data_IF_999962299151
#
_entry.id   IF_999962299151
#
_cell.length_a   1.000
_cell.length_b   1.000
_cell.length_c   1.000
_cell.angle_alpha   90.00
_cell.angle_beta   90.00
_cell.angle_gamma   90.00
#
_symmetry.space_group_name_H-M   'P 1'
#
loop_
_entity.id
_entity.type
_entity.pdbx_description
1 polymer ?
#
# COMPACT_ATOMS: atom_id res chain seq x y z
N UNK A 1 37.43 -24.95 -0.57
CA UNK A 1 35.90 -25.27 -0.43
C UNK A 1 35.30 -24.42 -1.37
N UNK A 2 34.79 -25.63 -2.56
CA UNK A 2 33.60 -24.73 -3.36
C UNK A 2 32.44 -24.93 -3.21
N UNK A 3 31.93 -23.32 -2.96
CA UNK A 3 30.40 -23.52 -2.88
C UNK A 3 29.52 -23.29 -3.98
N UNK A 4 28.17 -23.80 -4.26
CA UNK A 4 27.72 -23.80 -5.58
C UNK A 4 26.34 -22.95 -5.35
N UNK A 5 26.10 -22.16 -5.31
CA UNK A 5 24.47 -21.15 -5.59
C UNK A 5 24.38 -21.35 -6.58
N UNK A 6 23.03 -22.20 -6.03
CA UNK A 6 21.97 -22.67 -7.07
C UNK A 6 20.29 -21.66 -6.64
N UNK A 7 19.64 -21.15 -7.58
CA UNK A 7 18.14 -20.79 -7.58
C UNK A 7 17.38 -21.06 -8.23
N UNK A 8 16.36 -21.44 -7.46
CA UNK A 8 14.99 -22.43 -7.78
C UNK A 8 13.78 -21.48 -7.71
N UNK A 9 12.81 -21.55 -8.89
CA UNK A 9 11.52 -20.85 -9.04
C UNK A 9 11.00 -21.21 -7.80
N UNK A 10 10.08 -20.21 -7.47
CA UNK A 10 9.01 -20.77 -6.50
C UNK A 10 7.79 -21.27 -6.71
N UNK A 11 7.67 -21.10 -8.22
CA UNK A 11 6.22 -21.25 -8.86
C UNK A 11 6.01 -22.83 -8.78
N UNK A 12 7.51 -23.44 -9.34
CA UNK A 12 7.98 -24.92 -9.63
C UNK A 12 8.54 -26.26 -9.23
N UNK A 13 10.26 -24.81 -8.82
CA UNK A 13 11.09 -25.94 -7.88
C UNK A 13 11.94 -25.86 -8.88
N UNK A 14 11.89 -25.69 -10.06
CA UNK A 14 12.72 -25.84 -11.07
C UNK A 14 14.13 -24.92 -11.27
N UNK A 15 14.93 -25.35 -11.51
CA UNK A 15 16.69 -24.75 -11.21
C UNK A 15 16.78 -23.53 -12.55
N UNK A 16 16.70 -22.40 -11.97
CA UNK A 16 17.40 -21.31 -13.01
C UNK A 16 18.78 -21.39 -13.47
N UNK A 17 18.55 -21.73 -14.40
CA UNK A 17 20.42 -22.26 -14.77
C UNK A 17 20.68 -20.58 -15.48
N UNK A 18 19.98 -19.96 -15.82
CA UNK A 18 20.25 -18.33 -16.39
C UNK A 18 19.45 -17.26 -15.51
N UNK A 19 19.83 -16.44 -15.13
CA UNK A 19 19.52 -14.97 -14.63
C UNK A 19 18.18 -14.31 -15.62
N UNK A 20 19.02 -14.97 -16.96
CA UNK A 20 17.99 -13.42 -17.95
C UNK A 20 16.34 -14.62 -18.05
N UNK A 21 16.63 -15.47 -17.34
CA UNK A 21 14.87 -16.18 -17.81
C UNK A 21 14.06 -16.27 -16.64
N UNK A 22 14.49 -15.43 -15.59
CA UNK A 22 14.39 -15.12 -13.96
C UNK A 22 13.18 -13.91 -14.45
N UNK A 23 12.01 -13.97 -13.46
CA UNK A 23 10.90 -13.10 -13.27
C UNK A 23 10.54 -13.08 -12.37
N UNK A 24 10.01 -11.75 -11.80
CA UNK A 24 9.59 -11.33 -10.46
C UNK A 24 7.98 -11.29 -11.38
N UNK A 25 7.17 -12.33 -9.82
CA UNK A 25 5.54 -12.05 -10.11
C UNK A 25 5.47 -11.62 -8.77
N UNK A 26 4.58 -10.69 -8.57
CA UNK A 26 3.63 -9.92 -7.62
C UNK A 26 2.29 -10.79 -7.19
N UNK A 27 1.89 -11.03 -6.61
CA UNK A 27 0.93 -11.92 -6.45
C UNK A 27 0.20 -11.14 -5.32
N UNK A 28 -1.37 -11.09 -5.86
CA UNK A 28 -2.34 -9.65 -5.25
C UNK A 28 -3.54 -10.14 -5.12
N UNK A 29 -4.30 -10.10 -4.05
CA UNK A 29 -5.78 -10.68 -4.06
C UNK A 29 -6.20 -12.30 -3.60
N UNK A 30 -5.13 -12.49 -3.57
CA UNK A 30 -4.86 -14.16 -3.33
C UNK A 30 -5.55 -14.78 -1.81
N UNK A 31 -6.81 -15.08 -1.87
CA UNK A 31 -7.48 -15.33 -0.23
C UNK A 31 -6.52 -15.32 1.09
N UNK A 32 -5.62 -16.00 1.07
CA UNK A 32 -4.54 -16.48 1.85
C UNK A 32 -3.54 -15.14 2.26
N UNK A 33 -3.71 -14.16 1.60
CA UNK A 33 -2.98 -13.00 1.86
C UNK A 33 -3.74 -11.83 2.30
N UNK A 34 -4.77 -11.64 1.94
CA UNK A 34 -5.42 -10.74 1.98
C UNK A 34 -5.58 -9.68 1.78
N UNK A 35 -4.62 -7.95 2.10
CA UNK A 35 -4.57 -7.35 1.87
C UNK A 35 -3.00 -7.37 1.35
N UNK A 36 -2.17 -8.28 1.72
CA UNK A 36 -0.27 -8.45 1.06
C UNK A 36 -0.78 -8.77 -0.29
N UNK A 37 0.40 -8.35 -0.66
CA UNK A 37 1.38 -8.94 -2.08
C UNK A 37 2.50 -9.76 -1.30
N UNK A 38 2.59 -10.65 -2.05
CA UNK A 38 3.57 -11.44 -2.27
C UNK A 38 4.41 -11.57 -3.58
N UNK A 39 6.02 -11.38 -3.42
CA UNK A 39 6.78 -11.11 -4.72
C UNK A 39 6.93 -12.57 -4.16
N UNK A 40 7.71 -13.08 -5.58
CA UNK A 40 7.96 -14.46 -6.05
C UNK A 40 8.68 -15.01 -7.04
N UNK A 41 9.73 -15.71 -7.36
CA UNK A 41 10.45 -15.78 -8.51
C UNK A 41 9.88 -17.09 -9.27
N UNK A 42 10.57 -16.69 -10.34
CA UNK A 42 9.75 -17.46 -11.28
C UNK A 42 10.49 -17.65 -12.68
N UNK A 43 10.62 -18.58 -13.39
CA UNK A 43 10.94 -18.48 -15.15
C UNK A 43 9.59 -17.56 -16.03
N UNK A 44 10.63 -17.06 -16.96
CA UNK A 44 9.63 -16.75 -18.19
C UNK A 44 8.67 -17.55 -18.62
N UNK A 45 9.24 -18.66 -19.24
CA UNK A 45 7.96 -19.88 -19.93
C UNK A 45 6.85 -20.34 -18.87
N UNK A 46 7.23 -19.94 -17.68
CA UNK A 46 5.96 -20.19 -16.69
C UNK A 46 5.27 -19.85 -16.70
N UNK A 47 5.15 -18.32 -16.78
CA UNK A 47 4.11 -17.09 -16.89
C UNK A 47 3.66 -16.81 -18.18
N UNK A 48 4.65 -17.33 -19.28
CA UNK A 48 3.94 -17.08 -20.62
C UNK A 48 2.78 -17.41 -20.79
N UNK A 49 2.56 -18.63 -20.66
CA UNK A 49 1.37 -19.06 -20.62
C UNK A 49 0.14 -19.07 -19.85
N UNK A 50 0.36 -17.70 -18.81
CA UNK A 50 -0.81 -16.95 -18.20
C UNK A 50 -1.54 -16.58 -19.35
N UNK A 51 -2.91 -17.35 -19.51
CA UNK A 51 -3.73 -16.69 -20.82
C UNK A 51 -4.42 -15.11 -19.45
N UNK A 52 -4.11 -14.07 -20.54
CA UNK A 52 -4.58 -13.12 -20.46
C UNK A 52 -6.14 -13.14 -20.88
N UNK A 53 -6.46 -13.90 -21.66
CA UNK A 53 -7.70 -13.94 -22.43
C UNK A 53 -9.26 -13.86 -20.83
N UNK A 54 -8.49 -14.50 -19.60
CA UNK A 54 -9.26 -15.12 -19.09
C UNK A 54 -10.03 -13.93 -17.75
N UNK A 55 -10.91 -13.24 -18.20
CA UNK A 55 -11.24 -12.31 -17.31
C UNK A 55 -11.67 -12.41 -16.13
N UNK A 56 -11.26 -12.01 -15.03
CA UNK A 56 -12.64 -12.13 -14.23
C UNK A 56 -12.45 -11.05 -13.38
N UNK A 57 -13.97 -11.55 -12.55
CA UNK A 57 -14.86 -10.13 -11.60
C UNK A 57 -14.66 -10.69 -10.24
N UNK A 58 -14.56 -9.51 -9.28
CA UNK A 58 -14.72 -9.13 -7.92
C UNK A 58 -15.98 -8.87 -7.67
N UNK A 59 -16.64 -10.13 -6.25
CA UNK A 59 -17.90 -9.69 -6.19
C UNK A 59 -17.90 -9.56 -4.36
N UNK A 60 -18.30 -8.56 -3.96
CA UNK A 60 -18.81 -8.25 -2.51
C UNK A 60 -20.27 -8.78 -2.50
N UNK A 61 -20.27 -9.32 -1.41
CA UNK A 61 -22.01 -10.17 -1.18
C UNK A 61 -21.99 -9.53 0.19
N UNK A 62 -22.89 -8.72 0.93
CA UNK A 62 -23.04 -8.62 2.05
C UNK A 62 -24.85 -9.44 1.94
N UNK A 63 -25.05 -10.29 3.54
CA UNK A 63 -26.48 -10.25 4.26
C UNK A 63 -26.19 -9.98 5.16
N UNK A 64 -27.67 -9.51 5.03
CA UNK A 64 -28.48 -8.76 6.89
C UNK A 64 -27.35 -10.03 7.72
N UNK A 65 -26.67 -9.18 8.90
CA UNK A 65 -26.62 -10.61 9.34
C UNK A 65 -25.39 -10.92 9.75
N UNK A 66 -24.92 -11.16 8.74
CA UNK A 66 -23.45 -11.66 7.84
C UNK A 66 -22.15 -11.04 7.93
N UNK A 67 -21.04 -11.02 7.71
CA UNK A 67 -19.88 -10.45 7.15
C UNK A 67 -19.70 -10.38 5.97
N UNK A 68 -19.89 -9.23 5.15
CA UNK A 68 -19.33 -9.20 3.75
C UNK A 68 -18.06 -10.53 3.40
N UNK A 69 -18.38 -11.37 2.22
CA UNK A 69 -17.67 -12.20 1.83
C UNK A 69 -17.46 -11.18 0.16
N UNK A 70 -15.79 -11.65 0.06
CA UNK A 70 -15.74 -11.36 -1.38
C UNK A 70 -15.82 -13.01 -2.06
N UNK A 71 -15.87 -13.10 -3.23
CA UNK A 71 -15.93 -14.12 -4.71
C UNK A 71 -15.58 -13.36 -5.44
N UNK A 72 -14.67 -14.27 -6.23
CA UNK A 72 -13.69 -14.13 -7.48
C UNK A 72 -14.53 -14.99 -8.22
N UNK A 73 -14.92 -14.73 -9.74
CA UNK A 73 -15.26 -15.83 -10.85
C UNK A 73 -14.84 -15.13 -12.00
N UNK A 74 -14.79 -16.38 -13.18
CA UNK A 74 -14.77 -15.59 -14.17
C UNK A 74 -15.95 -14.96 -14.92
N UNK A 75 -15.57 -13.68 -15.77
CA UNK A 75 -16.51 -12.85 -16.63
C UNK A 75 -17.44 -13.82 -17.32
N UNK A 76 -17.11 -14.80 -18.18
CA UNK A 76 -17.74 -15.42 -18.73
C UNK A 76 -19.05 -16.31 -17.84
N UNK A 77 -18.50 -16.83 -16.67
CA UNK A 77 -19.35 -17.71 -15.63
C UNK A 77 -20.57 -16.21 -14.72
N UNK A 78 -20.08 -15.16 -14.64
CA UNK A 78 -21.20 -13.98 -13.98
C UNK A 78 -22.39 -13.66 -15.12
N UNK A 79 -21.73 -13.35 -16.47
CA UNK A 79 -22.25 -13.20 -17.65
C UNK A 79 -23.66 -13.75 -17.57
N UNK A 80 -23.02 -14.87 -17.27
CA UNK A 80 -24.36 -16.42 -17.50
C UNK A 80 -25.31 -16.15 -16.24
N UNK A 81 -25.25 -15.39 -15.21
CA UNK A 81 -25.82 -15.84 -14.06
C UNK A 81 -27.26 -15.02 -14.02
N UNK A 82 -27.51 -13.64 -15.67
CA UNK A 82 -28.38 -13.04 -15.60
C UNK A 82 -29.21 -13.85 -16.90
N UNK A 83 -30.45 -14.12 -16.42
CA UNK A 83 -31.47 -14.77 -16.74
C UNK A 83 -32.53 -14.14 -17.62
N UNK A 84 -33.30 -12.81 -17.17
CA UNK A 84 -33.76 -12.03 -18.71
C UNK A 84 -33.12 -10.99 -19.28
N UNK A 85 -32.36 -10.48 -18.64
CA UNK A 85 -31.46 -9.49 -19.74
C UNK A 85 -30.16 -10.20 -19.52
N UNK A 86 -29.26 -9.23 -20.71
CA UNK A 86 -28.03 -9.55 -20.54
C UNK A 86 -27.43 -8.23 -19.24
N UNK A 87 -26.23 -9.40 -19.10
CA UNK A 87 -25.91 -8.41 -18.24
C UNK A 87 -25.05 -7.01 -17.92
N UNK A 88 -24.38 -6.71 -19.07
CA UNK A 88 -24.33 -5.48 -19.50
C UNK A 88 -25.41 -4.50 -19.15
N UNK A 89 -26.43 -4.88 -19.49
CA UNK A 89 -27.87 -3.76 -19.20
C UNK A 89 -27.95 -3.41 -18.18
N UNK A 90 -28.24 -4.94 -17.07
CA UNK A 90 -27.95 -5.08 -15.54
C UNK A 90 -27.11 -4.24 -14.80
N UNK A 91 -26.33 -3.86 -15.36
CA UNK A 91 -25.41 -3.55 -14.62
C UNK A 91 -25.50 -1.68 -14.73
N UNK A 92 -25.77 -1.40 -16.06
CA UNK A 92 -25.70 0.05 -16.69
C UNK A 92 -27.13 0.58 -16.05
N UNK A 93 -28.41 0.42 -15.85
CA UNK A 93 -29.10 0.22 -14.90
C UNK A 93 -29.27 0.24 -13.58
N UNK A 94 -28.09 -0.37 -12.86
CA UNK A 94 -28.04 -0.44 -11.62
C UNK A 94 -27.84 0.58 -10.63
N UNK A 95 -27.76 1.16 -9.91
CA UNK A 95 -27.23 1.97 -8.91
C UNK A 95 -26.01 2.09 -8.36
N UNK A 96 -25.58 3.03 -8.86
CA UNK A 96 -24.16 3.37 -8.83
C UNK A 96 -23.97 3.41 -7.13
N UNK A 97 -23.37 2.33 -6.38
CA UNK A 97 -23.08 2.97 -5.26
C UNK A 97 -22.00 3.46 -5.66
N UNK A 98 -21.86 5.08 -5.26
CA UNK A 98 -20.95 6.18 -5.76
C UNK A 98 -19.57 5.65 -4.65
N UNK A 99 -18.66 5.33 -5.06
CA UNK A 99 -17.52 4.84 -4.34
C UNK A 99 -17.52 6.39 -3.21
N UNK A 100 -17.40 6.06 -2.07
CA UNK A 100 -16.34 6.56 -0.71
C UNK A 100 -15.29 6.14 -1.55
N UNK A 101 -14.20 6.73 -2.37
CA UNK A 101 -13.41 6.14 -2.92
C UNK A 101 -12.67 4.89 -2.55
N UNK A 102 -12.88 3.67 -3.56
CA UNK A 102 -13.01 2.43 -3.26
C UNK A 102 -12.03 2.32 -4.21
N UNK A 103 -10.67 3.26 -4.23
CA UNK A 103 -9.27 2.43 -4.59
C UNK A 103 -7.95 1.69 -3.88
N UNK A 104 -7.83 0.36 -3.65
CA UNK A 104 -6.96 0.26 -2.95
C UNK A 104 -5.83 -0.14 -3.91
N UNK A 105 -5.53 1.43 -5.01
CA UNK A 105 -4.14 1.10 -5.39
C UNK A 105 -3.97 1.59 -3.97
N UNK A 106 -2.78 0.50 -3.79
CA UNK A 106 -2.02 0.28 -2.28
C UNK A 106 -1.43 1.19 -1.89
N UNK A 107 -2.35 2.12 -0.90
CA UNK A 107 -2.02 3.50 -0.27
C UNK A 107 -1.26 2.98 0.95
N UNK A 108 0.01 2.63 0.71
CA UNK A 108 1.11 3.19 1.69
C UNK A 108 0.32 4.23 2.35
N UNK A 109 -0.48 4.39 3.56
CA UNK A 109 -1.27 5.13 4.33
C UNK A 109 -0.37 6.71 4.37
N UNK A 110 -1.10 7.57 3.43
CA UNK A 110 -0.22 8.64 2.83
C UNK A 110 -0.26 9.11 5.07
N UNK A 111 0.44 9.18 5.09
CA UNK A 111 0.26 9.71 6.61
C UNK A 111 0.13 10.93 6.87
N UNK A 112 -0.73 11.30 7.01
CA UNK A 112 -1.19 12.80 7.25
C UNK A 112 -0.36 13.44 7.85
N UNK A 113 0.83 13.81 7.86
CA UNK A 113 2.05 14.76 8.91
C UNK A 113 1.52 16.21 8.87
N UNK A 114 -0.05 16.40 8.48
CA UNK A 114 -0.72 17.50 9.53
C UNK A 114 -1.68 17.29 10.02
N UNK A 115 -0.78 16.63 10.90
CA UNK A 115 -1.58 15.61 12.10
C UNK A 115 -0.84 15.45 13.43
N UNK A 116 -1.22 15.95 14.50
CA UNK A 116 -0.30 15.64 15.84
C UNK A 116 0.05 14.16 16.10
N UNK A 117 -0.11 12.97 15.22
CA UNK A 117 0.06 11.83 15.52
C UNK A 117 1.58 11.20 14.59
N UNK A 118 1.85 12.53 13.78
CA UNK A 118 2.03 12.19 12.41
C UNK A 118 3.29 13.68 12.35
N UNK A 119 3.18 14.57 12.88
CA UNK A 119 3.77 15.81 12.76
C UNK A 119 5.11 15.39 13.41
N UNK A 120 6.33 15.40 12.13
CA UNK A 120 7.83 15.90 13.15
C UNK A 120 8.19 14.44 12.29
N UNK A 121 7.49 13.60 12.45
CA UNK A 121 7.92 11.84 11.77
C UNK A 121 9.40 11.91 10.82
N UNK A 122 10.20 11.44 10.79
CA UNK A 122 11.63 11.59 9.60
C UNK A 122 10.79 11.31 8.17
N UNK A 123 10.88 12.07 7.40
CA UNK A 123 10.62 11.90 5.99
C UNK A 123 10.97 12.24 5.01
N UNK A 124 11.43 11.79 3.60
CA UNK A 124 12.00 12.38 2.86
C UNK A 124 11.33 13.23 1.66
N UNK A 125 11.80 14.60 1.50
CA UNK A 125 10.65 15.55 1.06
C UNK A 125 10.96 16.52 2.05
N UNK A 126 9.99 17.81 1.47
CA UNK A 126 9.88 19.06 1.99
C UNK A 126 8.75 18.83 3.11
N UNK A 127 8.54 19.86 4.09
CA UNK A 127 7.53 19.37 5.11
C UNK A 127 6.57 20.80 4.57
N UNK A 128 5.17 20.48 5.38
CA UNK A 128 4.25 21.28 4.77
C UNK A 128 4.10 22.94 5.70
N UNK A 129 3.55 24.05 4.99
CA UNK A 129 3.46 24.89 6.17
C UNK A 129 2.21 24.58 7.55
N UNK A 130 1.44 23.49 7.06
CA UNK A 130 0.38 22.98 8.36
C UNK A 130 1.48 21.88 8.94
N UNK A 131 1.97 21.20 8.60
CA UNK A 131 3.19 20.09 9.54
C UNK A 131 3.90 21.12 10.38
N UNK A 132 4.83 22.50 9.87
CA UNK A 132 5.38 23.15 10.58
C UNK A 132 4.20 23.94 11.76
N UNK A 133 3.52 24.30 11.44
CA UNK A 133 2.72 25.10 12.33
C UNK A 133 2.22 23.84 13.70
N UNK A 134 1.82 23.14 13.59
CA UNK A 134 1.79 21.80 14.28
C UNK A 134 2.82 21.70 15.14
N UNK A 135 3.97 21.60 14.51
CA UNK A 135 5.31 21.40 15.04
C UNK A 135 5.84 22.34 15.90
N UNK A 136 5.34 23.43 15.72
CA UNK A 136 6.13 24.72 16.45
C UNK A 136 4.92 24.99 17.72
N UNK A 137 3.68 24.93 17.54
CA UNK A 137 2.85 24.64 18.43
C UNK A 137 3.16 23.80 19.16
N UNK A 138 2.85 22.77 19.23
CA UNK A 138 3.15 20.95 19.83
C UNK A 138 4.65 20.63 20.28
N UNK A 139 5.58 21.45 20.05
CA UNK A 139 7.31 20.83 20.23
C UNK A 139 7.46 19.83 21.26
N UNK A 140 7.55 20.35 21.95
CA UNK A 140 7.88 19.01 23.43
C UNK A 140 6.83 18.15 23.46
N UNK A 141 5.33 17.96 23.32
CA UNK A 141 4.67 17.09 23.11
C UNK A 141 5.01 15.80 21.87
N UNK A 142 5.29 16.57 20.84
CA UNK A 142 5.53 15.75 19.60
C UNK A 142 7.24 15.22 19.89
N UNK A 143 7.57 15.72 20.40
CA UNK A 143 9.52 15.25 20.44
C UNK A 143 9.41 13.60 21.83
N UNK A 144 8.42 14.07 22.88
CA UNK A 144 8.30 12.97 23.71
C UNK A 144 7.74 12.19 23.23
N UNK A 145 6.62 12.13 21.89
CA UNK A 145 6.26 11.01 21.01
C UNK A 145 7.01 10.40 20.58
N UNK A 146 7.82 11.21 19.84
CA UNK A 146 9.05 10.65 18.86
C UNK A 146 9.38 9.65 19.75
N UNK A 147 10.22 10.25 20.81
CA UNK A 147 10.94 9.30 21.75
C UNK A 147 10.73 7.88 22.23
N UNK A 148 9.20 7.97 22.37
CA UNK A 148 8.60 6.89 23.12
C UNK A 148 8.74 5.88 21.76
N UNK A 149 8.34 6.19 20.13
CA UNK A 149 8.18 5.63 19.31
C UNK A 149 9.69 5.65 18.38
N UNK A 150 10.54 5.27 19.34
CA UNK A 150 12.26 5.18 18.84
C UNK A 150 12.34 6.09 17.74
N UNK A 151 12.41 7.11 17.52
CA UNK A 151 12.46 7.82 16.47
C UNK A 151 13.26 8.72 16.87
N UNK A 152 13.97 9.34 15.27
CA UNK A 152 14.86 10.46 15.72
C UNK A 152 14.11 11.90 16.17
N UNK A 153 14.05 12.26 17.12
CA UNK A 153 13.76 13.98 17.54
C UNK A 153 13.90 15.51 16.99
N UNK A 154 13.41 16.09 17.60
CA UNK A 154 13.53 17.17 16.80
C UNK A 154 14.26 17.88 17.92
N UNK A 155 15.68 18.44 17.15
CA UNK A 155 16.78 19.04 18.13
C UNK A 155 16.90 20.39 17.69
N UNK A 156 17.05 21.66 18.72
CA UNK A 156 16.98 22.92 18.19
C UNK A 156 18.47 23.48 18.05
N UNK A 157 18.98 22.58 18.28
CA UNK A 157 20.90 23.19 18.50
C UNK A 157 20.82 22.41 17.04
N UNK A 158 20.38 22.00 15.98
CA UNK A 158 20.33 21.65 14.66
C UNK A 158 19.89 22.76 13.50
N UNK A 159 20.61 23.34 13.08
CA UNK A 159 20.49 24.41 11.91
C UNK A 159 19.39 23.86 11.15
N UNK A 160 19.45 22.41 10.37
CA UNK A 160 18.83 21.84 9.97
C UNK A 160 17.36 21.66 9.68
N UNK A 161 16.89 21.37 11.48
CA UNK A 161 15.56 20.95 12.01
C UNK A 161 15.20 22.45 12.45
N UNK A 162 15.71 23.46 12.88
CA UNK A 162 15.17 24.75 13.06
C UNK A 162 14.94 25.57 11.68
N UNK A 163 15.19 25.01 10.41
CA UNK A 163 15.14 25.76 8.95
C UNK A 163 13.69 25.14 8.35
N UNK A 164 13.43 23.63 8.62
CA UNK A 164 13.16 22.62 8.11
C UNK A 164 11.55 22.99 8.71
N UNK A 165 11.61 23.06 9.94
CA UNK A 165 10.37 22.96 10.66
C UNK A 165 9.78 24.95 11.12
N UNK A 166 10.57 25.69 10.96
CA UNK A 166 9.98 27.32 11.45
C UNK A 166 10.38 27.19 12.59
N UNK A 167 11.21 26.77 13.10
CA UNK A 167 11.77 26.92 15.01
C UNK A 167 12.49 27.75 15.24
N UNK A 168 12.90 29.12 14.29
CA UNK A 168 13.77 30.22 14.31
C UNK A 168 13.41 30.64 15.63
N UNK A 169 12.42 31.52 15.87
CA UNK A 169 11.72 31.65 16.58
C UNK A 169 11.84 30.90 18.58
N UNK A 170 11.11 29.86 18.12
CA UNK A 170 11.42 29.18 19.30
C UNK A 170 12.83 28.50 19.81
N UNK A 171 13.42 28.54 19.31
CA UNK A 171 14.68 28.54 19.60
C UNK A 171 15.52 29.82 20.15
N UNK A 172 15.51 30.98 19.52
CA UNK A 172 15.56 32.24 20.34
C UNK A 172 14.93 31.78 21.68
N UNK A 173 14.37 31.98 21.97
CA UNK A 173 13.34 31.77 23.42
C UNK A 173 14.17 31.03 24.19
N UNK A 174 14.02 29.61 23.57
CA UNK A 174 14.81 28.40 25.04
C UNK A 174 16.14 28.51 24.81
N UNK A 175 17.01 29.74 23.84
CA UNK A 175 18.54 30.20 23.71
C UNK A 175 18.86 31.50 24.43
N UNK A 176 17.50 32.56 25.02
CA UNK A 176 17.72 33.68 25.26
C UNK A 176 17.94 33.45 27.00
#
# INVERSE_FOLDING_TARGET
>A
MAQRVIRVSDLTGKFIENDEDLVKVIVRGHPILGEDAVEIEALAEEVENLDNEKQFVHLEIQQEGEDTRSVVMELSEFEALAQDEPMDKLLTTAKTVTARSARPAATAKKIDYATLEHAGKPKKGKTSEAEKRIVRENFDQINERLQGEGLRTIDLNNPDHVERYGLEELAKERRG
#
